data_IF_409903316202
#
_entry.id   IF_409903316202
#
_cell.length_a   1.000
_cell.length_b   1.000
_cell.length_c   1.000
_cell.angle_alpha   90.00
_cell.angle_beta   90.00
_cell.angle_gamma   90.00
#
_symmetry.space_group_name_H-M   'P 1'
#
loop_
_entity.id
_entity.type
_entity.pdbx_description
1 polymer ?
#
# COMPACT_ATOMS: atom_id res chain seq x y z
N UNK A 1 -13.39 24.61 10.84
CA UNK A 1 -13.80 24.18 11.61
C UNK A 1 -12.71 23.69 13.02
N UNK A 2 -12.86 23.98 14.39
CA UNK A 2 -12.44 23.82 15.01
C UNK A 2 -12.00 22.17 15.30
N UNK A 3 -11.11 21.95 15.12
CA UNK A 3 -10.45 20.38 15.44
C UNK A 3 -9.45 20.42 16.61
N UNK A 4 -9.71 19.20 17.37
CA UNK A 4 -8.86 19.32 18.77
C UNK A 4 -8.24 18.08 19.01
N UNK A 5 -6.54 18.02 19.38
CA UNK A 5 -6.04 16.99 20.01
C UNK A 5 -6.42 16.62 21.55
N UNK A 6 -6.84 15.69 21.62
CA UNK A 6 -7.63 14.84 23.01
C UNK A 6 -6.34 14.58 23.36
N UNK A 7 -5.33 14.48 24.49
CA UNK A 7 -4.43 14.21 24.58
C UNK A 7 -5.67 13.52 26.31
N UNK A 8 -5.56 12.34 25.85
CA UNK A 8 -5.99 11.06 26.90
C UNK A 8 -5.19 10.46 27.97
N UNK A 9 -4.12 10.96 28.21
CA UNK A 9 -2.93 11.12 28.96
C UNK A 9 -3.76 10.30 30.54
N UNK A 10 -3.36 9.08 30.94
CA UNK A 10 -2.96 8.90 32.15
C UNK A 10 -2.28 10.03 33.36
N UNK A 11 -2.55 9.74 34.69
CA UNK A 11 -1.97 10.86 35.38
C UNK A 11 -0.50 11.19 35.26
N UNK A 12 0.15 12.08 35.16
CA UNK A 12 1.80 12.33 35.57
C UNK A 12 2.24 11.50 36.70
N UNK A 13 2.88 10.73 36.55
CA UNK A 13 3.98 10.25 37.74
C UNK A 13 5.22 11.02 37.49
N UNK A 14 5.61 12.15 38.42
CA UNK A 14 6.72 13.23 38.26
C UNK A 14 7.66 11.66 38.13
N UNK A 15 8.82 11.92 36.70
CA UNK A 15 10.19 11.38 36.49
C UNK A 15 10.42 10.23 36.16
N UNK A 16 9.08 9.97 35.58
CA UNK A 16 9.01 8.80 33.91
C UNK A 16 9.39 9.89 32.70
N UNK A 17 10.26 8.99 32.02
CA UNK A 17 9.85 9.26 30.43
C UNK A 17 8.78 8.91 30.41
N UNK A 18 8.12 9.87 29.26
CA UNK A 18 6.69 9.57 28.79
C UNK A 18 6.94 8.22 28.38
N UNK A 19 5.71 6.89 28.38
CA UNK A 19 5.49 6.09 27.91
C UNK A 19 5.26 6.41 26.51
N UNK A 20 5.97 5.72 25.77
CA UNK A 20 5.52 5.68 24.01
C UNK A 20 3.88 5.60 24.20
N UNK A 21 3.38 6.60 23.25
CA UNK A 21 1.91 6.31 22.77
C UNK A 21 2.26 5.77 21.27
N UNK A 22 0.69 4.89 21.71
CA UNK A 22 1.05 4.05 19.77
C UNK A 22 -0.19 4.45 19.19
N UNK A 23 -1.28 5.44 19.67
CA UNK A 23 -2.15 6.10 18.92
C UNK A 23 -2.61 7.51 19.57
N UNK A 24 -2.98 8.42 18.56
CA UNK A 24 -3.66 9.38 18.86
C UNK A 24 -4.70 9.52 18.85
N UNK A 25 -5.82 10.30 19.39
CA UNK A 25 -7.42 10.89 18.79
C UNK A 25 -7.70 12.04 18.42
N UNK A 26 -7.75 12.40 17.45
CA UNK A 26 -8.09 13.42 16.67
C UNK A 26 -9.35 13.87 16.48
N UNK A 27 -10.16 14.61 17.11
CA UNK A 27 -11.69 15.01 17.06
C UNK A 27 -11.99 16.00 16.12
N UNK A 28 -12.73 15.55 15.28
CA UNK A 28 -13.33 16.72 14.55
C UNK A 28 -14.38 16.14 13.67
N UNK A 29 -15.23 17.72 13.82
CA UNK A 29 -16.87 17.14 13.25
C UNK A 29 -16.58 16.99 11.77
N UNK A 30 -17.38 15.66 11.17
CA UNK A 30 -17.41 15.23 10.35
C UNK A 30 -16.29 14.67 9.54
N UNK A 31 -15.24 14.55 10.35
CA UNK A 31 -13.98 13.72 10.19
C UNK A 31 -14.31 12.25 9.30
N UNK A 32 -14.68 11.10 10.35
CA UNK A 32 -15.00 9.79 9.72
C UNK A 32 -15.83 10.01 8.42
N UNK A 33 -16.52 10.95 8.09
CA UNK A 33 -17.25 11.22 7.08
C UNK A 33 -16.15 11.49 5.71
N UNK A 34 -15.28 12.44 6.41
CA UNK A 34 -14.05 12.71 5.23
C UNK A 34 -12.88 11.71 4.79
N UNK A 35 -13.02 10.83 5.72
CA UNK A 35 -12.22 9.52 5.36
C UNK A 35 -13.12 8.73 4.50
N UNK A 36 -14.34 8.13 5.19
CA UNK A 36 -14.72 7.46 4.37
C UNK A 36 -14.74 8.30 2.80
N UNK A 37 -14.93 9.13 2.46
CA UNK A 37 -15.16 10.34 1.03
C UNK A 37 -14.14 10.34 0.68
N UNK A 38 -12.70 9.97 0.95
CA UNK A 38 -11.68 10.08 0.60
C UNK A 38 -11.41 8.76 -0.16
N UNK A 39 -11.57 7.84 0.87
CA UNK A 39 -11.64 6.31 0.56
C UNK A 39 -12.41 5.88 -0.30
N UNK A 40 -13.21 6.34 -0.71
CA UNK A 40 -14.64 6.23 -1.72
C UNK A 40 -14.02 7.20 -3.27
N UNK A 41 -13.16 7.93 -3.11
CA UNK A 41 -12.25 8.34 -4.66
C UNK A 41 -13.14 10.35 -4.43
N UNK A 42 -13.08 10.20 -2.95
CA UNK A 42 -13.65 11.99 -2.74
C UNK A 42 -12.35 12.89 -2.41
N UNK A 43 -12.55 14.37 -2.36
CA UNK A 43 -11.16 14.93 -2.74
C UNK A 43 -10.38 14.63 -1.51
N UNK A 44 -9.29 14.62 -1.28
CA UNK A 44 -8.62 15.03 0.20
C UNK A 44 -8.38 16.56 0.84
N UNK A 45 -8.89 16.95 0.35
CA UNK A 45 -9.47 18.75 1.42
C UNK A 45 -10.23 18.52 3.04
N UNK A 46 -10.70 17.42 2.91
CA UNK A 46 -11.89 16.66 3.89
C UNK A 46 -10.39 16.47 5.29
N UNK A 47 -9.06 15.90 4.64
CA UNK A 47 -8.04 15.46 5.34
C UNK A 47 -7.33 16.46 6.09
N UNK A 48 -7.00 17.60 5.28
CA UNK A 48 -6.78 18.92 5.82
C UNK A 48 -6.96 19.19 7.13
N UNK A 49 -7.97 19.52 7.77
CA UNK A 49 -8.42 19.60 9.18
C UNK A 49 -7.47 18.70 10.40
N UNK A 50 -7.60 17.41 9.69
CA UNK A 50 -7.32 16.40 10.92
C UNK A 50 -5.63 16.45 10.74
N UNK A 51 -5.37 16.49 9.80
CA UNK A 51 -3.42 16.59 9.52
C UNK A 51 -3.15 17.77 10.21
N UNK A 52 -3.61 19.13 10.04
CA UNK A 52 -3.27 20.11 10.42
C UNK A 52 -3.33 19.86 11.75
N UNK A 53 -4.27 19.57 12.45
CA UNK A 53 -4.56 19.52 13.93
C UNK A 53 -3.17 18.28 14.41
N UNK A 54 -2.86 17.44 13.87
CA UNK A 54 -2.25 16.63 14.71
C UNK A 54 -0.62 16.90 14.29
N UNK A 55 -0.17 17.92 13.50
CA UNK A 55 0.90 18.98 13.66
C UNK A 55 0.97 20.36 14.42
N UNK A 56 -0.12 20.63 14.29
CA UNK A 56 -0.32 21.42 15.59
C UNK A 56 -0.01 21.03 17.12
N UNK A 57 0.30 19.54 17.26
CA UNK A 57 0.53 19.29 18.21
C UNK A 57 1.53 18.30 18.53
N UNK A 58 1.79 17.87 17.43
CA UNK A 58 3.52 17.14 17.26
C UNK A 58 4.74 18.21 16.28
N UNK A 59 5.91 17.67 16.63
CA UNK A 59 6.72 17.74 15.33
C UNK A 59 6.65 16.96 14.50
N UNK A 60 7.19 18.18 13.37
CA UNK A 60 7.27 17.17 11.68
C UNK A 60 8.66 16.18 11.60
N UNK A 61 7.69 15.03 12.62
CA UNK A 61 9.30 14.27 12.38
C UNK A 61 8.43 12.45 12.33
N UNK A 62 7.76 13.11 10.88
CA UNK A 62 6.43 12.08 10.82
C UNK A 62 6.94 11.65 9.23
N UNK A 63 7.17 10.20 8.58
CA UNK A 63 7.01 10.08 7.48
C UNK A 63 5.65 9.65 6.78
N UNK A 64 5.08 8.96 7.57
CA UNK A 64 3.36 8.67 7.26
C UNK A 64 2.59 9.23 8.37
N UNK A 65 1.31 9.44 8.03
CA UNK A 65 0.07 9.70 9.01
C UNK A 65 -1.21 8.46 8.65
N UNK A 66 -1.59 7.91 9.11
CA UNK A 66 -2.44 6.64 9.28
C UNK A 66 -3.53 7.06 9.81
N UNK A 67 -4.97 7.47 8.79
CA UNK A 67 -5.98 7.80 9.49
C UNK A 67 -6.97 7.09 9.56
N UNK A 68 -7.34 6.51 10.62
CA UNK A 68 -8.60 5.67 11.12
C UNK A 68 -9.80 6.21 11.37
N UNK A 69 -10.67 5.74 10.56
CA UNK A 69 -12.04 5.51 11.40
C UNK A 69 -13.44 4.80 11.44
N UNK A 70 -13.91 4.53 12.35
CA UNK A 70 -15.07 3.21 12.30
C UNK A 70 -16.41 4.25 11.04
N UNK A 71 -15.80 4.19 10.15
CA UNK A 71 -16.95 4.27 8.86
C UNK A 71 -17.35 2.58 8.01
N UNK A 72 -18.27 2.36 7.17
CA UNK A 72 -18.38 1.45 5.98
C UNK A 72 -17.31 2.12 4.44
N UNK A 73 -17.87 0.58 3.56
CA UNK A 73 -17.38 1.45 2.50
C UNK A 73 -15.91 0.58 2.24
N UNK A 74 -15.21 1.00 1.41
CA UNK A 74 -13.66 1.41 1.05
C UNK A 74 -13.00 0.62 2.23
N UNK A 75 -11.50 0.17 1.72
CA UNK A 75 -10.80 -0.67 3.08
C UNK A 75 -10.00 0.29 3.26
N UNK A 76 -9.54 1.15 2.19
CA UNK A 76 -8.29 2.44 2.62
C UNK A 76 -8.15 3.17 1.40
N UNK A 77 -7.45 3.95 1.50
CA UNK A 77 -6.50 5.36 0.28
C UNK A 77 -5.49 5.91 0.68
N UNK A 78 -4.49 5.93 -0.18
CA UNK A 78 -3.20 6.54 -0.38
C UNK A 78 -3.06 8.31 -0.83
N UNK A 79 -2.85 9.18 -0.25
CA UNK A 79 -2.24 10.72 -0.64
C UNK A 79 -0.87 10.55 -0.86
N UNK A 80 -0.49 11.09 -1.43
CA UNK A 80 1.19 11.85 -1.30
C UNK A 80 1.21 13.10 -0.85
N UNK A 81 1.64 13.25 0.23
CA UNK A 81 1.92 15.03 0.91
C UNK A 81 3.29 15.86 -0.01
N UNK A 82 4.41 14.79 0.42
CA UNK A 82 5.57 15.18 -0.01
C UNK A 82 6.25 14.22 -0.68
N UNK A 83 6.80 14.24 -2.09
CA UNK A 83 7.71 13.25 -2.53
C UNK A 83 8.67 13.94 -3.92
N UNK A 84 10.01 13.71 -3.56
CA UNK A 84 11.11 14.24 -4.62
C UNK A 84 10.52 13.64 -5.63
N UNK A 85 11.16 13.60 -7.43
CA UNK A 85 11.21 13.01 -8.22
C UNK A 85 12.00 11.44 -7.59
N UNK A 86 11.24 10.53 -8.82
CA UNK A 86 12.07 9.03 -8.31
C UNK A 86 11.62 8.63 -9.38
N UNK A 87 12.84 8.90 -11.23
CA UNK A 87 12.68 8.23 -12.19
C UNK A 87 12.58 7.14 -12.33
N UNK A 88 13.05 6.06 -11.29
CA UNK A 88 13.66 5.29 -11.53
C UNK A 88 11.95 4.15 -10.79
N UNK A 89 11.66 5.02 -10.17
CA UNK A 89 10.13 4.27 -10.45
C UNK A 89 8.77 4.68 -11.34
N UNK A 90 9.11 6.01 -12.35
CA UNK A 90 8.54 5.91 -13.13
C UNK A 90 7.65 7.26 -12.65
N UNK A 91 8.17 8.14 -11.55
CA UNK A 91 7.65 9.21 -10.98
C UNK A 91 9.04 10.57 -11.09
N UNK A 92 8.83 10.95 -12.72
CA UNK A 92 9.84 12.18 -12.82
C UNK A 92 9.67 13.92 -12.16
N UNK A 93 8.55 13.69 -11.79
CA UNK A 93 8.19 15.28 -11.11
C UNK A 93 8.20 14.80 -9.57
N UNK A 94 8.60 16.17 -8.64
CA UNK A 94 8.42 16.03 -6.98
C UNK A 94 7.26 16.54 -7.47
N UNK A 95 6.54 15.94 -5.74
CA UNK A 95 4.84 16.32 -5.61
C UNK A 95 5.15 17.05 -3.84
N UNK A 96 4.94 17.98 -3.80
CA UNK A 96 4.99 18.95 -2.34
C UNK A 96 3.55 19.53 -2.43
N UNK A 97 2.64 19.29 -0.98
CA UNK A 97 1.65 19.89 -0.73
C UNK A 97 1.59 20.56 0.48
N UNK A 98 1.91 21.85 0.80
CA UNK A 98 1.89 22.22 2.24
C UNK A 98 0.77 22.09 2.74
N UNK A 99 -0.68 22.27 2.56
CA UNK A 99 -1.59 22.23 3.06
C UNK A 99 -2.25 21.39 4.30
N UNK A 100 -1.06 19.92 4.22
CA UNK A 100 -0.95 18.80 5.34
C UNK A 100 -0.35 18.93 6.23
N UNK A 101 0.24 20.53 6.54
CA UNK A 101 0.76 20.91 7.95
C UNK A 101 1.84 20.69 7.80
N UNK A 102 2.81 19.61 7.49
CA UNK A 102 4.25 19.44 7.27
C UNK A 102 5.20 20.21 6.52
N UNK A 103 6.43 20.37 6.99
CA UNK A 103 7.26 21.22 6.14
C UNK A 103 7.87 20.70 5.04
N UNK A 104 7.55 19.76 4.97
CA UNK A 104 8.03 18.77 3.96
C UNK A 104 8.74 17.43 4.22
N UNK A 105 8.61 17.09 5.22
CA UNK A 105 9.16 15.83 5.83
C UNK A 105 7.69 14.74 6.00
N UNK A 106 6.72 14.80 5.90
CA UNK A 106 5.10 13.63 5.60
C UNK A 106 5.73 13.25 3.82
N UNK A 107 5.60 12.02 4.19
CA UNK A 107 5.79 11.32 2.45
C UNK A 107 4.23 11.42 1.95
N UNK A 108 3.48 10.71 2.84
CA UNK A 108 1.93 10.54 2.61
C UNK A 108 1.28 10.52 3.94
N UNK A 109 -0.09 10.06 3.26
CA UNK A 109 -1.04 10.15 4.55
C UNK A 109 -2.22 8.72 3.33
N UNK A 110 -2.33 7.97 4.68
CA UNK A 110 -2.91 6.69 4.37
C UNK A 110 -4.08 6.86 5.10
N UNK A 111 -5.45 6.80 4.80
CA UNK A 111 -6.58 6.87 5.52
C UNK A 111 -7.52 4.97 4.84
N UNK A 112 -7.50 4.84 6.47
CA UNK A 112 -8.05 3.43 6.71
C UNK A 112 -9.47 3.25 7.24
N UNK A 113 -10.26 2.39 6.86
CA UNK A 113 -11.44 2.17 7.69
C UNK A 113 -11.03 1.42 8.80
N UNK A 114 -11.69 1.38 9.92
CA UNK A 114 -11.11 0.77 11.23
C UNK A 114 -12.67 -0.08 11.28
N UNK A 115 -12.18 -1.06 10.83
CA UNK A 115 -13.24 -2.23 11.48
C UNK A 115 -13.28 -3.45 12.03
N UNK A 116 -14.32 -4.55 12.60
CA UNK A 116 -14.49 -5.49 13.16
C UNK A 116 -13.71 -6.32 12.48
N UNK A 117 -13.86 -6.48 10.90
CA UNK A 117 -12.79 -7.89 10.55
C UNK A 117 -11.34 -7.25 9.94
N UNK A 118 -11.49 -6.11 10.18
CA UNK A 118 -9.98 -5.52 9.59
C UNK A 118 -9.71 -4.15 10.03
N UNK A 119 -8.07 -4.43 10.58
CA UNK A 119 -6.98 -2.85 10.01
C UNK A 119 -6.72 -3.14 8.62
N UNK A 120 -6.65 -2.23 7.55
CA UNK A 120 -5.55 -1.94 6.67
C UNK A 120 -6.47 -2.53 4.70
N UNK A 121 -6.05 -2.33 3.78
CA UNK A 121 -4.41 -2.93 3.81
C UNK A 121 -3.27 -2.15 4.27
N UNK A 122 -2.66 -1.81 5.48
CA UNK A 122 -1.61 -0.92 5.74
C UNK A 122 -0.55 -0.81 5.09
N UNK A 123 -0.18 -2.17 4.19
CA UNK A 123 0.93 -2.51 3.47
C UNK A 123 0.82 -1.77 2.22
N UNK A 124 -0.27 -2.27 1.59
CA UNK A 124 -0.60 -1.85 0.04
C UNK A 124 -1.00 -0.07 0.43
N UNK A 125 -1.87 0.31 1.20
CA UNK A 125 -1.40 1.47 0.73
C UNK A 125 -0.18 2.79 1.18
N UNK A 126 0.43 1.79 2.20
CA UNK A 126 1.98 2.18 1.97
C UNK A 126 2.65 2.32 0.89
N UNK A 127 2.39 0.99 0.40
CA UNK A 127 3.33 0.78 -1.04
C UNK A 127 2.79 2.07 -2.19
N UNK A 128 2.03 2.50 -2.25
CA UNK A 128 1.89 3.50 -2.98
C UNK A 128 2.99 4.68 -3.28
N UNK A 129 3.47 5.10 -2.08
CA UNK A 129 4.55 5.72 -2.51
C UNK A 129 5.37 5.82 -3.04
N UNK A 130 5.94 4.33 -3.03
CA UNK A 130 7.19 3.81 -4.24
C UNK A 130 6.49 3.40 -5.67
N UNK A 131 5.71 2.14 -5.86
CA UNK A 131 5.68 1.57 -6.38
C UNK A 131 4.29 1.62 -8.10
N UNK A 132 4.57 0.80 -8.90
CA UNK A 132 3.67 0.99 -10.66
C UNK A 132 3.65 2.18 -10.62
N UNK A 133 4.53 3.54 -11.06
CA UNK A 133 4.18 4.29 -11.75
C UNK A 133 5.04 3.98 -12.97
N UNK A 134 5.44 3.25 -13.28
CA UNK A 134 6.54 2.34 -14.54
C UNK A 134 5.79 2.52 -16.05
N UNK A 135 6.64 2.93 -16.81
CA UNK A 135 5.76 3.14 -17.86
C UNK A 135 5.14 2.18 -18.61
N UNK A 136 3.91 2.74 -19.54
CA UNK A 136 2.78 2.19 -19.43
C UNK A 136 3.02 1.37 -20.55
N UNK A 137 4.03 1.00 -21.11
CA UNK A 137 4.36 0.03 -22.59
C UNK A 137 4.56 -1.75 -21.57
N UNK A 138 4.70 -1.40 -20.12
CA UNK A 138 5.08 -2.63 -19.30
C UNK A 138 3.94 -3.56 -19.83
N UNK A 139 2.69 -2.78 -19.82
CA UNK A 139 1.44 -3.17 -19.80
C UNK A 139 0.78 -3.95 -18.15
N UNK A 140 1.46 -3.30 -17.11
CA UNK A 140 1.05 -3.55 -15.84
C UNK A 140 -0.41 -2.55 -15.76
N UNK A 141 -0.98 -3.15 -15.22
CA UNK A 141 -2.31 -2.99 -14.67
C UNK A 141 -3.56 -2.45 -15.58
N UNK A 142 -3.24 -2.79 -16.99
CA UNK A 142 -3.98 -2.36 -17.75
C UNK A 142 -4.76 -3.86 -18.42
N UNK A 143 -5.86 -3.61 -17.85
CA UNK A 143 -6.85 -5.02 -18.33
C UNK A 143 -7.66 -4.19 -19.38
N UNK A 144 -8.37 -5.14 -20.42
CA UNK A 144 -8.83 -4.28 -21.11
C UNK A 144 -10.21 -3.71 -20.84
N UNK A 145 -10.82 -4.38 -20.00
CA UNK A 145 -11.76 -3.32 -19.35
C UNK A 145 -11.73 -2.70 -18.07
N UNK A 146 -10.65 -2.27 -17.67
CA UNK A 146 -10.13 -1.52 -16.24
C UNK A 146 -8.53 -1.42 -16.54
N UNK A 147 -8.86 0.13 -16.58
CA UNK A 147 -7.53 0.21 -15.95
C UNK A 147 -7.55 0.55 -13.97
N UNK A 148 -6.24 -0.42 -13.67
CA UNK A 148 -6.31 -0.01 -12.02
C UNK A 148 -5.13 0.11 -11.86
N UNK A 149 -4.53 1.46 -12.66
CA UNK A 149 -4.04 2.59 -12.67
C UNK A 149 -2.52 2.02 -12.09
N UNK A 150 -2.41 2.26 -10.28
CA UNK A 150 -0.94 1.70 -9.71
C UNK A 150 -0.63 0.52 -9.32
N UNK A 151 -1.90 -0.11 -10.04
CA UNK A 151 -1.85 -1.53 -9.30
C UNK A 151 -1.13 -2.75 -10.20
N UNK A 152 -0.53 -3.90 -10.06
CA UNK A 152 0.46 -4.25 -11.16
C UNK A 152 -1.11 -5.27 -11.87
N UNK A 153 -2.03 -5.22 -11.83
CA UNK A 153 -2.99 -6.52 -12.78
C UNK A 153 -2.62 -8.08 -12.82
N UNK A 154 -3.11 -8.18 -14.20
CA UNK A 154 -2.64 -9.63 -14.10
C UNK A 154 -1.07 -9.44 -14.59
N UNK A 155 -0.09 -9.91 -13.87
CA UNK A 155 1.21 -10.04 -13.79
C UNK A 155 1.66 -11.10 -12.83
N UNK A 156 3.12 -11.54 -12.71
CA UNK A 156 3.67 -12.18 -12.31
C UNK A 156 4.57 -11.18 -10.90
N UNK A 157 3.91 -10.71 -10.46
CA UNK A 157 4.60 -9.47 -9.21
C UNK A 157 4.17 -10.11 -8.38
N UNK A 158 3.20 -10.42 -8.01
CA UNK A 158 2.38 -11.37 -7.18
C UNK A 158 2.64 -10.82 -5.62
N UNK A 159 2.64 -9.26 -5.17
CA UNK A 159 3.09 -8.44 -4.42
C UNK A 159 2.12 -7.93 -3.55
N UNK A 160 1.99 -6.85 -3.13
CA UNK A 160 0.93 -6.17 -2.59
C UNK A 160 -0.13 -5.67 -3.19
N UNK A 161 0.64 -4.72 -4.02
CA UNK A 161 -0.39 -3.78 -5.31
C UNK A 161 -0.91 -5.17 -6.38
N UNK A 162 -1.37 -6.73 -5.92
CA UNK A 162 -2.05 -7.37 -6.47
C UNK A 162 -1.00 -8.43 -7.51
N UNK A 163 -1.22 -8.96 -8.59
CA UNK A 163 -0.58 -9.81 -9.30
C UNK A 163 -0.63 -11.48 -9.31
N UNK A 164 -0.62 -12.45 -9.99
CA UNK A 164 -0.43 -13.60 -9.88
C UNK A 164 0.89 -13.98 -9.61
N UNK A 165 1.02 -15.45 -8.99
CA UNK A 165 1.93 -16.14 -9.06
C UNK A 165 2.14 -16.84 -10.12
N UNK A 166 3.70 -16.91 -10.64
CA UNK A 166 3.83 -16.77 -12.42
C UNK A 166 4.02 -18.25 -12.24
N UNK A 167 4.28 -19.38 -11.35
CA UNK A 167 4.36 -20.54 -11.64
C UNK A 167 2.70 -21.09 -11.70
N UNK A 168 2.32 -20.49 -11.78
CA UNK A 168 0.45 -20.74 -11.88
C UNK A 168 0.03 -20.69 -13.13
N UNK A 169 0.72 -20.00 -14.00
CA UNK A 169 0.17 -19.44 -14.72
C UNK A 169 0.52 -20.92 -16.21
N UNK A 170 -1.27 -21.35 -16.58
CA UNK A 170 -0.93 -22.15 -17.83
C UNK A 170 -2.11 -21.67 -18.82
N UNK A 171 -1.46 -22.23 -19.48
CA UNK A 171 -2.58 -22.11 -21.09
C UNK A 171 -3.79 -22.74 -20.71
N UNK A 172 -5.04 -22.37 -21.43
CA UNK A 172 -6.29 -22.74 -22.22
C UNK A 172 -5.63 -23.85 -23.33
N UNK A 173 -4.99 -23.80 -24.24
CA UNK A 173 -4.62 -24.58 -25.19
C UNK A 173 -3.32 -24.32 -25.49
N UNK A 174 -2.23 -25.59 -25.43
CA UNK A 174 -2.73 -27.04 -24.83
C UNK A 174 -2.97 -26.56 -23.93
N UNK A 175 -4.52 -27.47 -22.88
CA UNK A 175 -4.72 -27.14 -21.97
C UNK A 175 -3.58 -27.68 -21.09
N UNK A 176 -3.68 -26.55 -19.78
CA UNK A 176 -2.80 -26.94 -18.44
C UNK A 176 -1.67 -27.18 -18.95
N UNK A 177 -0.27 -26.55 -19.89
CA UNK A 177 0.69 -26.62 -20.26
C UNK A 177 0.83 -25.05 -19.31
N UNK A 178 2.26 -24.92 -19.59
CA UNK A 178 2.77 -23.55 -19.04
C UNK A 178 2.96 -22.67 -20.68
N UNK A 179 3.21 -21.56 -20.92
CA UNK A 179 3.21 -21.02 -22.18
C UNK A 179 4.80 -21.70 -22.77
N UNK A 180 4.61 -21.34 -24.06
CA UNK A 180 3.69 -20.23 -24.79
C UNK A 180 2.42 -21.21 -25.37
N UNK A 181 1.29 -20.31 -25.30
CA UNK A 181 -0.22 -20.55 -25.55
C UNK A 181 -0.79 -20.47 -27.10
N UNK A 182 -1.82 -20.96 -27.47
CA UNK A 182 -2.04 -21.18 -28.50
C UNK A 182 -3.20 -20.10 -28.78
N UNK A 183 -3.33 -19.33 -29.67
CA UNK A 183 -4.40 -18.47 -29.93
C UNK A 183 -5.87 -19.15 -30.28
N UNK A 184 -6.97 -18.62 -29.95
CA UNK A 184 -8.47 -19.49 -30.14
C UNK A 184 -8.74 -18.85 -31.19
N UNK A 185 -10.00 -18.98 -32.22
CA UNK A 185 -10.41 -18.43 -32.81
C UNK A 185 -10.57 -17.42 -33.10
N UNK A 186 -11.05 -16.86 -32.12
CA UNK A 186 -11.27 -15.13 -31.48
C UNK A 186 -9.77 -14.35 -32.16
N UNK A 187 -8.84 -14.47 -31.97
CA UNK A 187 -7.39 -14.17 -32.21
C UNK A 187 -6.90 -13.91 -30.92
N UNK A 188 -7.74 -13.97 -29.57
CA UNK A 188 -7.26 -13.76 -28.25
C UNK A 188 -6.90 -15.50 -27.79
N UNK A 189 -5.52 -15.30 -26.82
CA UNK A 189 -4.95 -16.35 -26.14
C UNK A 189 -5.73 -16.18 -24.66
N UNK A 190 -6.01 -17.57 -24.19
CA UNK A 190 -6.86 -18.38 -23.21
C UNK A 190 -5.54 -18.54 -21.84
N UNK A 191 -5.58 -18.09 -20.46
CA UNK A 191 -4.71 -18.33 -19.60
C UNK A 191 -5.97 -18.78 -18.79
N UNK A 192 -4.96 -19.78 -17.27
CA UNK A 192 -5.64 -19.94 -15.62
C UNK A 192 -4.57 -19.55 -15.17
N UNK A 193 -4.35 -19.12 -13.96
CA UNK A 193 -3.77 -18.90 -12.72
C UNK A 193 -4.19 -19.33 -11.57
N UNK A 194 -3.65 -19.58 -10.61
CA UNK A 194 -4.05 -19.51 -9.38
C UNK A 194 -5.03 -18.44 -8.94
N UNK A 195 -5.95 -18.28 -7.72
CA UNK A 195 -6.52 -16.89 -7.49
C UNK A 195 -5.43 -15.69 -6.78
N UNK A 196 -5.83 -14.54 -7.21
CA UNK A 196 -5.17 -13.53 -7.02
C UNK A 196 -6.05 -12.60 -6.76
N UNK A 197 -5.82 -10.81 -6.40
CA UNK A 197 -6.22 -10.06 -7.01
C UNK A 197 -5.47 -9.00 -7.93
N UNK A 198 -6.09 -8.27 -8.77
CA UNK A 198 -4.97 -7.56 -9.49
C UNK A 198 -4.91 -6.47 -8.75
N UNK A 199 -5.64 -5.75 -8.10
CA UNK A 199 -5.55 -4.74 -7.47
C UNK A 199 -4.67 -4.80 -6.35
N UNK A 200 -5.14 -5.74 -5.14
CA UNK A 200 -4.08 -6.10 -3.62
C UNK A 200 -4.64 -7.40 -3.71
N UNK A 201 -3.23 -8.13 -3.55
CA UNK A 201 -3.20 -9.47 -2.17
C UNK A 201 -3.20 -9.27 -0.84
N UNK A 202 -4.14 -10.19 -0.27
CA UNK A 202 -3.80 -10.44 0.91
C UNK A 202 -4.26 -9.59 2.38
N UNK A 203 -4.41 -8.07 2.50
CA UNK A 203 -4.82 -7.42 3.37
C UNK A 203 -3.80 -7.63 4.59
N UNK A 204 -2.64 -7.52 4.25
CA UNK A 204 -1.33 -7.28 4.99
C UNK A 204 -0.77 -8.83 5.49
N UNK A 205 -1.16 -9.85 4.49
CA UNK A 205 -0.90 -10.92 5.29
C UNK A 205 0.26 -11.72 4.09
N UNK A 206 0.15 -10.90 2.84
CA UNK A 206 1.39 -10.76 2.20
C UNK A 206 2.84 -10.41 2.08
N UNK A 207 3.93 -10.93 2.12
CA UNK A 207 5.00 -9.67 1.89
C UNK A 207 5.20 -9.07 0.34
N UNK A 208 6.38 -8.41 0.80
CA UNK A 208 6.59 -6.94 -0.86
C UNK A 208 7.12 -8.41 -1.38
N UNK A 209 6.43 -8.03 -2.75
CA UNK A 209 7.15 -8.89 -3.78
C UNK A 209 9.00 -8.46 -4.16
N UNK A 210 9.85 -9.19 -4.59
CA UNK A 210 11.08 -8.75 -4.90
C UNK A 210 10.97 -7.36 -6.13
N UNK A 211 10.17 -7.50 -6.76
CA UNK A 211 10.19 -6.09 -8.03
C UNK A 211 9.67 -4.67 -6.97
N UNK A 212 8.65 -5.08 -5.55
CA UNK A 212 8.50 -3.84 -4.99
C UNK A 212 9.48 -3.33 -4.33
N UNK A 213 10.10 -4.78 -3.18
CA UNK A 213 11.22 -4.13 -2.43
C UNK A 213 12.83 -3.57 -3.51
N UNK A 214 12.43 -4.11 -4.86
CA UNK A 214 13.33 -3.09 -5.55
C UNK A 214 13.05 -1.48 -5.68
N UNK A 215 11.76 -1.57 -6.01
CA UNK A 215 11.46 -0.55 -5.91
C UNK A 215 11.71 0.53 -5.26
N UNK A 216 11.32 -0.32 -3.98
CA UNK A 216 11.49 1.10 -2.48
C UNK A 216 12.87 0.82 -1.92
N UNK A 217 13.94 0.51 -3.10
CA UNK A 217 15.13 0.83 -2.64
C UNK A 217 15.98 -0.34 -1.30
N UNK A 218 15.31 -1.36 -1.33
CA UNK A 218 15.74 -1.96 -0.10
C UNK A 218 15.69 -3.45 -0.65
N UNK A 219 15.99 -3.85 -2.26
CA UNK A 219 16.55 -4.92 -2.56
C UNK A 219 17.63 -4.72 -4.01
N UNK A 220 18.67 -5.26 -3.94
CA UNK A 220 19.33 -5.06 -5.17
C UNK A 220 18.63 -5.60 -6.70
N UNK A 221 19.30 -4.94 -7.70
CA UNK A 221 18.27 -5.92 -9.27
C UNK A 221 18.43 -7.45 -9.33
N UNK A 222 19.71 -7.64 -8.92
CA UNK A 222 20.09 -9.19 -8.80
C UNK A 222 18.72 -10.05 -7.97
N UNK A 223 18.29 -9.40 -6.63
CA UNK A 223 17.22 -10.09 -6.36
C UNK A 223 16.38 -10.32 -6.79
N UNK A 224 15.96 -9.73 -7.84
CA UNK A 224 14.26 -9.67 -8.71
C UNK A 224 14.30 -10.62 -9.58
N UNK A 225 13.06 -11.85 -9.26
CA UNK A 225 12.78 -12.22 -10.26
C UNK A 225 12.06 -12.00 -11.21
N UNK A 226 13.00 -12.18 -12.47
CA UNK A 226 12.35 -11.74 -13.53
C UNK A 226 12.81 -12.49 -14.56
N UNK A 227 12.36 -12.64 -15.77
CA UNK A 227 11.25 -11.96 -16.57
C UNK A 227 10.09 -11.73 -15.51
N UNK A 228 9.45 -10.79 -15.59
CA UNK A 228 7.91 -10.40 -15.12
C UNK A 228 7.00 -11.13 -16.14
N UNK A 229 6.03 -11.72 -16.00
CA UNK A 229 5.00 -12.43 -16.93
C UNK A 229 3.88 -11.21 -16.89
N UNK A 230 3.60 -10.83 -17.88
CA UNK A 230 1.92 -9.88 -17.99
C UNK A 230 1.22 -10.04 -18.87
N UNK A 231 0.49 -10.49 -19.01
CA UNK A 231 -1.01 -10.78 -19.81
C UNK A 231 -1.26 -9.21 -20.10
N UNK A 232 -1.41 -9.59 -21.65
CA UNK A 232 -1.52 -7.63 -22.10
C UNK A 232 -3.30 -7.78 -22.92
N UNK A 233 -3.41 -6.74 -22.12
CA UNK A 233 -5.28 -6.31 -21.61
C UNK A 233 -5.71 -7.85 -21.38
N UNK A 234 -5.68 -8.26 -20.83
CA UNK A 234 -6.16 -9.76 -20.16
C UNK A 234 -7.48 -8.86 -19.88
N UNK A 235 -8.50 -10.09 -20.46
CA UNK A 235 -10.17 -9.67 -19.59
C UNK A 235 -10.23 -11.11 -18.89
N UNK A 236 -11.10 -10.89 -17.46
CA UNK A 236 -11.33 -12.20 -16.67
C UNK A 236 -12.45 -12.78 -17.34
N UNK A 237 -12.84 -14.11 -17.69
CA UNK A 237 -13.67 -14.82 -18.00
C UNK A 237 -14.43 -15.31 -16.35
N UNK A 238 -14.41 -16.10 -15.70
CA UNK A 238 -14.63 -17.00 -14.89
C UNK A 238 -13.68 -17.19 -13.88
N UNK A 239 -14.02 -17.53 -13.03
CA UNK A 239 -13.79 -18.90 -11.46
C UNK A 239 -14.21 -19.63 -11.72
N UNK A 240 -13.12 -20.99 -12.30
CA UNK A 240 -13.40 -22.00 -12.51
C UNK A 240 -13.95 -23.12 -11.28
N UNK A 241 -13.92 -24.23 -11.68
CA UNK A 241 -14.25 -25.03 -10.00
C UNK A 241 -13.02 -25.66 -9.68
N UNK A 242 -12.15 -25.35 -9.83
CA UNK A 242 -10.32 -25.53 -9.42
C UNK A 242 -10.61 -24.37 -8.77
N UNK A 243 -10.95 -23.40 -8.19
CA UNK A 243 -10.85 -21.83 -7.97
C UNK A 243 -9.73 -21.32 -8.83
N UNK A 244 -9.36 -21.94 -10.01
CA UNK A 244 -8.03 -21.30 -10.98
C UNK A 244 -9.46 -19.92 -11.68
N UNK A 245 -8.60 -18.80 -12.13
CA UNK A 245 -9.08 -17.72 -12.56
C UNK A 245 -8.61 -17.98 -14.00
N UNK A 246 -9.94 -17.79 -15.00
CA UNK A 246 -9.65 -17.67 -16.49
C UNK A 246 -9.70 -16.75 -16.91
N UNK A 247 -8.90 -15.85 -17.54
CA UNK A 247 -8.38 -15.08 -18.40
C UNK A 247 -8.50 -15.30 -20.27
N UNK A 248 -8.84 -14.53 -21.27
CA UNK A 248 -8.53 -14.08 -22.31
C UNK A 248 -7.28 -13.08 -22.36
N UNK A 249 -6.52 -13.10 -23.53
CA UNK A 249 -5.50 -12.07 -23.47
C UNK A 249 -5.15 -11.61 -24.78
N UNK A 250 -4.75 -10.22 -24.88
CA UNK A 250 -4.12 -10.30 -26.58
C UNK A 250 -2.96 -11.70 -26.79
N UNK A 251 -2.17 -11.53 -25.32
CA UNK A 251 -0.82 -11.92 -25.49
C UNK A 251 -0.62 -12.20 -24.00
N UNK A 252 1.07 -12.45 -24.04
CA UNK A 252 2.02 -12.60 -22.45
C UNK A 252 3.22 -11.93 -22.72
N UNK A 253 3.93 -10.72 -22.39
CA UNK A 253 4.97 -10.73 -22.39
C UNK A 253 5.73 -10.78 -21.09
N UNK A 254 6.99 -10.87 -21.83
CA UNK A 254 8.31 -11.15 -20.34
C UNK A 254 8.78 -9.96 -20.47
N UNK A 255 8.74 -9.36 -19.22
CA UNK A 255 9.31 -8.07 -19.13
C UNK A 255 10.93 -8.52 -18.02
N UNK A 256 11.80 -8.12 -18.97
CA UNK A 256 13.12 -8.57 -18.23
C UNK A 256 13.26 -7.14 -17.16
N UNK A 257 14.19 -7.11 -16.06
CA UNK A 257 14.03 -5.62 -15.26
C UNK A 257 15.03 -5.02 -16.32
N UNK A 258 16.12 -5.26 -16.88
CA UNK A 258 17.21 -4.62 -17.81
C UNK A 258 16.38 -4.05 -18.48
N UNK A 259 14.91 -3.97 -19.25
CA UNK A 259 14.02 -3.19 -19.90
C UNK A 259 13.24 -2.09 -18.64
N UNK A 260 12.75 -2.61 -17.59
CA UNK A 260 12.93 -1.52 -16.73
C UNK A 260 13.91 -0.50 -16.22
N UNK A 261 15.10 -1.18 -16.18
CA UNK A 261 16.30 0.28 -15.94
C UNK A 261 16.96 0.43 -16.96
N UNK A 262 16.78 0.46 -18.02
CA UNK A 262 16.77 0.90 -19.43
C UNK A 262 16.09 2.49 -19.43
N UNK A 263 14.89 2.27 -19.14
CA UNK A 263 13.91 3.46 -19.34
C UNK A 263 13.91 4.22 -18.01
N UNK A 264 14.10 3.88 -16.84
CA UNK A 264 13.42 4.47 -15.42
C UNK A 264 14.91 4.91 -14.56
N UNK A 265 16.40 4.15 -15.44
CA UNK A 265 17.39 4.11 -14.50
C UNK A 265 16.99 2.91 -13.31
N UNK A 266 18.33 2.43 -12.56
CA UNK A 266 18.88 1.65 -11.93
C UNK A 266 18.46 2.56 -10.57
N UNK A 267 17.53 1.82 -9.81
CA UNK A 267 17.06 1.71 -8.35
C UNK A 267 18.58 1.34 -7.26
N UNK A 268 19.43 2.22 -7.15
CA UNK A 268 20.20 2.39 -5.78
C UNK A 268 19.75 1.89 -4.22
N UNK A 269 20.41 0.50 -3.78
CA UNK A 269 19.44 0.40 -2.44
C UNK A 269 19.60 1.88 -1.94
N UNK A 270 18.72 1.84 -0.51
CA UNK A 270 18.90 3.09 0.37
C UNK A 270 20.35 2.62 1.46
N UNK A 271 20.89 3.52 1.87
CA UNK A 271 21.65 3.51 2.96
C UNK A 271 20.88 2.59 4.38
N UNK A 272 21.16 1.99 5.24
CA UNK A 272 20.45 1.43 6.64
C UNK A 272 20.06 2.32 7.66
N UNK A 273 20.02 3.41 7.57
CA UNK A 273 19.72 4.61 8.01
C UNK A 273 18.46 5.07 7.93
N UNK A 274 18.63 4.93 6.25
CA UNK A 274 17.20 5.58 5.67
C UNK A 274 16.30 4.60 5.22
N UNK A 275 16.37 3.40 6.05
CA UNK A 275 15.52 2.01 6.17
C UNK A 275 14.24 2.40 7.27
N UNK A 276 14.55 3.01 7.87
CA UNK A 276 13.93 3.36 9.50
C UNK A 276 12.87 4.59 8.97
N UNK A 277 11.82 4.35 9.10
CA UNK A 277 10.56 5.34 8.39
C UNK A 277 9.76 5.65 10.07
N UNK A 278 9.01 6.85 10.20
CA UNK A 278 8.34 6.84 11.22
C UNK A 278 6.83 6.99 10.93
N UNK A 279 5.77 6.39 11.50
CA UNK A 279 4.44 6.36 11.13
C UNK A 279 3.51 7.17 12.77
N UNK A 280 2.59 7.17 12.33
CA UNK A 280 1.84 7.54 13.34
C UNK A 280 0.19 7.32 12.65
N UNK A 281 -0.50 6.61 13.83
CA UNK A 281 -1.72 6.01 13.80
C UNK A 281 -2.76 6.77 14.55
N UNK A 282 -3.25 7.16 13.82
CA UNK A 282 -4.33 8.48 14.30
C UNK A 282 -5.90 8.30 13.98
N UNK A 283 -6.62 7.88 15.90
CA UNK A 283 -7.96 7.47 15.04
C UNK A 283 -8.68 8.84 15.04
N UNK A 284 -9.52 9.12 14.48
CA UNK A 284 -10.34 10.31 13.94
C UNK A 284 -11.74 10.02 14.38
N UNK A 285 -12.25 10.78 14.88
CA UNK A 285 -13.51 10.96 16.02
C UNK A 285 -14.68 12.32 15.74
N UNK A 286 -15.74 11.94 15.85
CA UNK A 286 -16.16 13.35 15.96
C UNK A 286 -16.86 13.55 17.63
N UNK A 287 -16.68 12.74 17.92
CA UNK A 287 -16.70 12.71 19.63
C UNK A 287 -15.43 12.36 20.01
N UNK A 288 -14.40 12.57 21.32
CA UNK A 288 -13.29 11.93 22.17
C UNK A 288 -13.61 10.24 21.89
N UNK A 289 -12.61 9.90 21.97
CA UNK A 289 -12.57 8.47 21.87
C UNK A 289 -12.55 7.49 23.38
N UNK A 290 -13.25 6.42 23.07
CA UNK A 290 -13.06 5.71 24.02
C UNK A 290 -11.44 4.62 24.16
N UNK A 291 -11.74 3.80 25.36
CA UNK A 291 -10.51 3.43 25.60
C UNK A 291 -10.85 2.12 24.92
N UNK A 292 -11.96 1.18 24.61
CA UNK A 292 -11.83 0.27 23.71
C UNK A 292 -11.63 0.77 21.88
N UNK A 293 -11.92 1.81 21.35
CA UNK A 293 -11.29 2.65 19.90
C UNK A 293 -10.02 2.97 19.71
N UNK A 294 -10.02 3.41 21.28
CA UNK A 294 -7.62 3.57 21.09
C UNK A 294 -7.28 2.22 21.12
N UNK A 295 -7.29 1.70 22.09
CA UNK A 295 -6.82 0.25 22.31
C UNK A 295 -6.42 -0.72 20.74
N UNK A 296 -7.73 -0.87 19.90
CA UNK A 296 -7.65 -1.17 19.03
C UNK A 296 -6.64 -0.76 17.74
N UNK A 297 -6.59 0.73 17.99
CA UNK A 297 -5.59 1.39 17.21
C UNK A 297 -4.17 1.25 17.54
N UNK A 298 -4.03 1.40 18.91
CA UNK A 298 -3.03 1.11 19.45
C UNK A 298 -2.22 -0.06 19.26
N UNK A 299 -3.22 -1.82 19.12
CA UNK A 299 -2.50 -2.85 19.23
C UNK A 299 -2.55 -2.57 17.39
N UNK A 300 -2.98 -2.31 16.67
CA UNK A 300 -2.84 -2.34 14.93
C UNK A 300 -1.75 -1.60 14.91
N UNK A 301 -1.37 -0.37 15.38
CA UNK A 301 0.38 0.37 15.39
C UNK A 301 1.26 -0.50 16.09
N UNK A 302 0.79 -0.81 16.82
CA UNK A 302 2.35 -2.22 17.33
C UNK A 302 2.54 -3.18 16.54
N UNK A 303 1.28 -4.07 15.79
CA UNK A 303 1.46 -5.12 14.91
C UNK A 303 2.39 -4.83 13.93
N UNK A 304 1.92 -3.61 13.75
CA UNK A 304 2.36 -2.83 11.93
C UNK A 304 3.86 -2.62 12.03
N UNK A 305 4.25 -1.92 13.14
CA UNK A 305 5.46 -1.99 13.94
C UNK A 305 6.48 -2.73 14.35
N UNK A 306 5.86 -4.40 13.92
CA UNK A 306 6.58 -5.37 14.62
C UNK A 306 6.55 -5.78 16.26
N UNK A 307 5.72 -4.76 16.99
CA UNK A 307 6.12 -4.58 18.53
C UNK A 307 4.98 -5.85 19.00
N UNK A 308 4.07 -6.05 18.41
CA UNK A 308 2.99 -7.29 18.67
C UNK A 308 2.71 -8.56 18.41
N UNK A 309 2.53 -8.93 17.88
CA UNK A 309 2.26 -10.41 16.99
C UNK A 309 1.27 -10.50 16.98
N UNK A 310 0.32 -10.57 15.51
CA UNK A 310 -0.84 -10.64 15.45
C UNK A 310 -1.57 -12.04 15.21
N UNK A 311 -0.57 -12.85 14.75
CA UNK A 311 -0.99 -14.48 15.10
C UNK A 311 -1.26 -14.31 13.08
N UNK A 312 -1.54 -13.92 12.31
CA UNK A 312 -1.18 -13.80 11.08
C UNK A 312 -1.26 -12.95 10.27
N UNK A 313 -1.00 -11.34 9.85
CA UNK A 313 -0.84 -9.95 10.15
C UNK A 313 0.66 -10.03 9.91
N UNK A 314 0.87 -9.12 8.86
CA UNK A 314 3.04 -8.90 8.88
C UNK A 314 2.81 -7.46 9.74
N UNK A 315 3.73 -7.52 9.57
CA UNK A 315 4.94 -6.25 10.04
C UNK A 315 5.17 -5.58 9.03
N UNK A 316 5.26 -4.07 8.84
CA UNK A 316 6.53 -3.70 7.96
C UNK A 316 7.62 -4.22 7.97
N UNK A 317 8.10 -4.42 8.84
CA UNK A 317 9.45 -5.37 9.38
C UNK A 317 9.56 -6.73 8.17
N UNK A 318 8.32 -7.30 8.49
CA UNK A 318 8.20 -9.11 8.43
C UNK A 318 7.33 -9.25 6.68
N UNK A 319 7.06 -8.27 6.91
CA UNK A 319 6.59 -7.75 4.85
C UNK A 319 7.93 -7.41 4.20
N UNK A 320 9.03 -6.90 4.62
CA UNK A 320 10.21 -6.34 3.82
C UNK A 320 11.02 -7.32 4.13
N UNK A 321 10.70 -8.17 4.52
CA UNK A 321 11.70 -9.31 5.02
C UNK A 321 12.95 -9.04 6.05
N UNK A 322 12.67 -8.01 6.99
CA UNK A 322 13.96 -7.55 7.80
C UNK A 322 14.87 -6.44 7.05
N UNK A 323 13.99 -5.94 5.83
CA UNK A 323 15.52 -5.03 5.17
C UNK A 323 14.76 -3.32 6.06
N UNK A 324 13.46 -3.18 5.98
CA UNK A 324 13.10 -2.03 6.56
C UNK A 324 11.93 -2.17 7.85
N UNK A 325 12.43 -0.76 8.69
CA UNK A 325 11.40 -0.87 10.06
C UNK A 325 10.55 0.44 10.18
N UNK A 326 9.31 0.41 10.51
CA UNK A 326 7.97 1.37 10.82
C UNK A 326 8.30 1.91 12.06
N UNK A 327 8.84 3.02 12.73
CA UNK A 327 8.56 3.29 14.19
C UNK A 327 7.25 3.82 13.99
N UNK A 328 6.27 3.37 14.97
CA UNK A 328 5.13 3.95 15.19
C UNK A 328 4.77 4.58 16.58
N UNK A 329 6.09 4.56 17.55
CA UNK A 329 6.19 5.38 18.73
C UNK A 329 5.19 6.83 18.63
N UNK A 330 4.86 7.55 19.31
CA UNK A 330 4.70 8.97 18.99
C UNK A 330 5.61 9.09 20.64
N UNK A 331 6.44 10.19 20.59
CA UNK A 331 7.56 10.03 21.60
C UNK A 331 7.78 11.95 21.46
#
# INVERSE_FOLDING_TARGET
MDAEVVDTGRPAVDGATPAAEWAVNIVVAGGPEAIRSFIEGGPDDGLLPITNAFFDAHEDDFDFLYLLAEVEGGAGRYMTAHRPAMPENGLTSAASDARYGSAGRLKGVVALRLGDSGNGPTLHETGHYWMNFLDRSFGFGQDLDRDWGPHWGASSVNGQLGGFDGDTLRCTSPADSPPPCTPEPSGRIGYTTAPFGPAANGGDVVPYAPLELYLMGLAPAAEVTAPLQVLIRPMFVEELPSGRLSFEADGMREVPLSEIIAIHGEKTPLPEDERIFRGAFVLVTETPATEAQLARVRTWSRVFAGEENSGGLLSFTDATSGRAHMDTAIR
#
